data_IF_430119615391
#
_entry.id   IF_430119615391
#
_cell.length_a   1.000
_cell.length_b   1.000
_cell.length_c   1.000
_cell.angle_alpha   90.00
_cell.angle_beta   90.00
_cell.angle_gamma   90.00
#
_symmetry.space_group_name_H-M   'P 1'
#
loop_
_entity.id
_entity.type
_entity.pdbx_description
1 polymer ?
#
# COMPACT_ATOMS: atom_id res chain seq x y z
N UNK A 1 -7.27 -29.86 -6.16
CA UNK A 1 -7.46 -28.48 -6.11
C UNK A 1 -8.76 -28.37 -4.58
N UNK A 2 -8.41 -28.12 -3.79
CA UNK A 2 -9.29 -27.72 -2.27
C UNK A 2 -9.53 -26.19 -2.45
N UNK A 3 -10.96 -26.43 -2.64
CA UNK A 3 -11.38 -24.59 -2.38
C UNK A 3 -11.10 -24.81 -0.86
N UNK A 4 -11.46 -23.80 -0.16
CA UNK A 4 -10.89 -23.28 1.46
C UNK A 4 -12.09 -22.28 1.28
N UNK A 5 -12.76 -22.23 1.83
CA UNK A 5 -14.11 -21.03 2.29
C UNK A 5 -13.58 -19.74 2.80
N UNK A 6 -13.77 -18.64 2.22
CA UNK A 6 -13.32 -17.71 2.45
C UNK A 6 -13.54 -17.26 3.95
N UNK A 7 -13.49 -17.74 4.68
CA UNK A 7 -13.42 -17.79 6.32
C UNK A 7 -12.36 -18.45 7.17
N UNK A 8 -12.40 -19.49 6.17
CA UNK A 8 -10.66 -20.11 6.77
C UNK A 8 -9.31 -19.26 6.30
N UNK A 9 -9.33 -19.23 5.31
CA UNK A 9 -8.04 -18.42 5.05
C UNK A 9 -7.90 -16.74 5.63
N UNK A 10 -8.65 -16.61 6.56
CA UNK A 10 -8.50 -15.03 7.64
C UNK A 10 -8.87 -15.76 8.67
N UNK A 11 -8.83 -16.99 9.26
CA UNK A 11 -9.50 -17.23 10.43
C UNK A 11 -8.10 -17.08 11.59
N UNK A 12 -8.36 -16.18 12.71
CA UNK A 12 -7.13 -15.61 13.36
C UNK A 12 -6.83 -17.25 14.24
N UNK A 13 -7.76 -18.30 14.50
CA UNK A 13 -7.53 -19.64 15.52
C UNK A 13 -7.16 -20.63 14.26
N UNK A 14 -7.19 -20.00 13.07
CA UNK A 14 -6.24 -21.07 12.12
C UNK A 14 -4.75 -20.54 12.19
N UNK A 15 -4.94 -19.67 11.94
CA UNK A 15 -3.56 -19.08 11.78
C UNK A 15 -2.61 -19.47 12.94
N UNK A 16 -3.60 -19.03 13.99
CA UNK A 16 -2.20 -19.14 15.29
C UNK A 16 -2.15 -21.26 15.61
N UNK A 17 -3.18 -21.66 15.33
CA UNK A 17 -3.00 -23.02 14.93
C UNK A 17 -1.71 -24.03 14.38
N UNK A 18 -1.82 -23.17 12.73
CA UNK A 18 -0.58 -23.10 11.86
C UNK A 18 0.53 -22.92 12.38
N UNK A 19 0.57 -22.03 13.21
CA UNK A 19 1.62 -20.98 13.30
C UNK A 19 2.23 -21.84 14.87
N UNK A 20 1.22 -22.39 15.47
CA UNK A 20 1.90 -23.12 16.78
C UNK A 20 2.62 -24.51 16.43
N UNK A 21 1.79 -25.27 15.37
CA UNK A 21 1.93 -26.74 14.99
C UNK A 21 3.32 -26.77 13.92
N UNK A 22 3.68 -25.28 12.95
CA UNK A 22 4.60 -25.17 12.62
C UNK A 22 5.63 -25.44 13.68
N UNK A 23 5.75 -24.34 14.45
CA UNK A 23 6.80 -24.12 15.42
C UNK A 23 6.93 -25.34 16.30
N UNK A 24 6.02 -26.04 17.00
CA UNK A 24 6.57 -27.49 17.64
C UNK A 24 7.45 -28.10 16.66
N UNK A 25 7.18 -28.52 15.47
CA UNK A 25 8.52 -29.28 14.56
C UNK A 25 10.04 -29.10 14.97
N UNK A 26 10.14 -27.60 15.32
CA UNK A 26 11.41 -27.04 15.76
C UNK A 26 11.72 -27.51 16.85
N UNK A 27 10.97 -28.04 18.19
CA UNK A 27 10.68 -27.39 19.44
C UNK A 27 12.40 -28.61 20.25
N UNK A 28 13.25 -29.33 19.54
CA UNK A 28 13.96 -30.02 19.73
C UNK A 28 15.35 -29.22 19.07
N UNK A 29 15.36 -28.28 17.75
CA UNK A 29 16.33 -27.92 17.29
C UNK A 29 16.61 -26.46 18.15
N UNK A 30 15.62 -25.80 18.27
CA UNK A 30 15.90 -24.60 18.55
C UNK A 30 14.48 -24.09 19.28
N UNK A 31 14.30 -24.74 20.46
CA UNK A 31 13.63 -24.60 21.61
C UNK A 31 13.24 -23.23 22.32
N UNK A 32 14.27 -22.37 21.98
CA UNK A 32 13.64 -20.97 22.32
C UNK A 32 13.58 -20.05 21.50
N UNK A 33 13.37 -20.16 20.41
CA UNK A 33 12.25 -19.91 18.94
C UNK A 33 11.02 -20.46 18.93
N UNK A 34 11.00 -21.70 19.56
CA UNK A 34 9.79 -22.23 19.50
C UNK A 34 9.30 -21.55 20.81
N UNK A 35 9.12 -21.20 21.91
CA UNK A 35 9.21 -20.46 22.99
C UNK A 35 8.53 -19.24 22.74
N UNK A 36 9.21 -18.50 22.26
CA UNK A 36 9.02 -17.40 22.18
C UNK A 36 8.08 -17.21 20.94
N UNK A 37 7.99 -17.90 19.40
CA UNK A 37 6.79 -17.65 18.52
C UNK A 37 5.32 -18.58 19.41
N UNK A 38 5.44 -19.26 20.67
CA UNK A 38 3.98 -19.85 21.31
C UNK A 38 3.74 -18.31 22.28
N UNK A 39 4.68 -18.04 23.03
CA UNK A 39 4.55 -17.33 24.23
C UNK A 39 4.70 -15.35 23.84
N UNK A 40 5.02 -15.25 23.12
CA UNK A 40 5.37 -13.78 23.09
C UNK A 40 4.38 -13.17 21.18
N UNK A 41 3.50 -13.64 21.30
CA UNK A 41 2.71 -13.51 20.27
C UNK A 41 1.71 -12.47 20.37
N UNK A 42 1.41 -11.01 20.44
CA UNK A 42 0.54 -11.15 20.70
C UNK A 42 -0.61 -10.48 19.53
N UNK A 43 -1.54 -11.17 19.01
CA UNK A 43 -2.50 -10.74 17.91
C UNK A 43 -1.49 -10.98 16.66
N UNK A 44 -1.18 -10.25 15.89
CA UNK A 44 -0.71 -9.92 14.35
C UNK A 44 1.18 -9.64 15.19
N UNK A 45 1.16 -8.81 15.82
CA UNK A 45 2.52 -8.37 16.79
C UNK A 45 3.43 -9.44 17.14
N UNK A 46 4.64 -9.65 17.35
CA UNK A 46 5.89 -10.55 17.78
C UNK A 46 6.54 -9.62 18.93
N UNK A 47 6.47 -9.52 20.00
CA UNK A 47 7.47 -8.98 20.91
C UNK A 47 8.13 -9.45 21.75
N UNK A 48 9.73 -9.88 22.20
CA UNK A 48 10.42 -9.99 22.49
C UNK A 48 11.60 -9.70 23.20
N UNK A 49 12.55 -10.15 23.79
CA UNK A 49 14.02 -9.76 24.56
C UNK A 49 14.75 -10.88 24.21
N UNK A 50 15.58 -10.97 23.14
CA UNK A 50 16.86 -12.06 23.72
C UNK A 50 18.16 -11.15 24.13
N UNK A 51 19.28 -12.27 24.59
CA UNK A 51 20.29 -12.46 25.51
C UNK A 51 21.28 -12.35 23.93
N UNK A 52 20.96 -13.45 22.94
CA UNK A 52 21.40 -13.63 21.44
C UNK A 52 20.63 -13.07 20.44
N UNK A 53 21.07 -12.59 19.32
CA UNK A 53 20.41 -11.77 18.02
C UNK A 53 20.11 -13.36 16.87
N UNK A 54 20.61 -14.54 17.10
CA UNK A 54 20.45 -15.39 16.56
C UNK A 54 18.90 -15.73 16.55
N UNK A 55 18.30 -15.92 17.85
CA UNK A 55 16.68 -16.31 17.68
C UNK A 55 16.43 -15.43 16.94
N UNK A 56 16.47 -13.74 17.15
CA UNK A 56 15.33 -13.15 16.20
C UNK A 56 14.95 -13.75 14.45
N UNK A 57 16.66 -13.81 14.23
CA UNK A 57 16.61 -14.66 12.53
C UNK A 57 15.88 -16.11 12.36
N UNK A 58 16.28 -16.81 13.66
CA UNK A 58 15.33 -18.39 14.35
C UNK A 58 13.84 -18.37 13.80
N UNK A 59 13.58 -17.36 14.60
CA UNK A 59 11.97 -16.89 14.66
C UNK A 59 11.41 -16.61 13.48
N UNK A 60 12.14 -15.25 12.55
CA UNK A 60 11.70 -15.15 10.81
C UNK A 60 12.03 -16.46 10.10
N UNK A 61 12.56 -17.50 10.39
CA UNK A 61 12.63 -18.40 9.58
C UNK A 61 11.64 -19.53 9.64
N UNK A 62 10.95 -19.92 11.30
CA UNK A 62 9.97 -20.70 11.40
C UNK A 62 8.61 -20.56 10.89
N UNK A 63 8.59 -19.20 10.95
CA UNK A 63 7.59 -18.75 10.45
C UNK A 63 7.75 -18.24 8.97
N UNK A 64 8.49 -18.37 8.35
CA UNK A 64 8.25 -18.35 6.61
C UNK A 64 8.04 -19.75 6.89
N UNK A 65 8.59 -20.67 7.27
CA UNK A 65 8.70 -22.23 6.55
C UNK A 65 6.50 -22.65 6.82
N UNK A 66 5.64 -22.09 7.61
CA UNK A 66 4.58 -22.31 7.74
C UNK A 66 3.87 -21.11 6.69
N UNK A 67 4.79 -20.43 5.93
CA UNK A 67 4.15 -19.04 4.50
C UNK A 67 3.83 -17.87 5.18
N UNK A 68 4.15 -18.05 6.50
CA UNK A 68 3.69 -16.50 7.35
C UNK A 68 5.24 -15.24 7.32
N UNK A 69 4.84 -14.57 6.76
CA UNK A 69 6.11 -13.46 6.64
C UNK A 69 6.04 -12.25 7.87
N UNK A 70 7.07 -12.35 9.08
CA UNK A 70 6.93 -11.41 9.94
C UNK A 70 7.68 -9.65 8.98
N UNK A 71 6.65 -8.87 9.29
CA UNK A 71 6.82 -7.60 8.68
C UNK A 71 7.07 -6.22 9.67
N UNK A 72 7.73 -5.48 9.05
CA UNK A 72 7.87 -3.96 9.82
C UNK A 72 8.51 -4.75 11.72
N UNK A 73 10.02 -5.20 11.30
CA UNK A 73 11.03 -5.04 12.08
C UNK A 73 11.26 -4.26 13.22
N UNK A 74 11.41 -3.97 14.36
CA UNK A 74 12.11 -2.37 14.74
C UNK A 74 12.81 -3.46 16.03
N UNK A 75 14.05 -2.98 16.27
CA UNK A 75 14.92 -3.37 17.46
C UNK A 75 15.87 -2.52 17.75
N UNK A 76 16.33 -2.38 19.15
CA UNK A 76 17.12 -1.45 19.73
C UNK A 76 19.13 -2.34 18.81
N UNK A 77 18.85 -3.16 18.49
CA UNK A 77 20.37 -3.49 18.21
C UNK A 77 20.29 -3.08 16.76
N UNK A 78 21.03 -2.36 15.81
CA UNK A 78 21.07 -2.31 14.47
C UNK A 78 21.64 -3.52 13.81
N UNK A 79 22.39 -4.83 14.77
CA UNK A 79 22.85 -5.98 14.10
C UNK A 79 21.07 -7.13 13.68
N UNK A 80 20.81 -7.08 14.69
CA UNK A 80 19.57 -7.69 14.25
C UNK A 80 18.52 -7.19 13.15
N UNK A 81 18.65 -6.11 13.11
CA UNK A 81 17.88 -4.64 12.20
C UNK A 81 18.42 -5.62 11.11
N UNK A 82 19.89 -5.06 10.79
CA UNK A 82 20.45 -6.31 9.46
C UNK A 82 20.35 -7.20 9.16
N UNK A 83 20.01 -8.36 9.79
CA UNK A 83 19.86 -9.53 9.79
C UNK A 83 18.59 -9.77 9.44
N UNK A 84 17.18 -9.40 10.08
CA UNK A 84 16.12 -9.71 9.46
C UNK A 84 15.81 -8.90 8.37
N UNK A 85 16.52 -8.25 7.51
CA UNK A 85 16.84 -7.07 6.34
C UNK A 85 15.81 -6.27 6.35
N UNK A 86 15.63 -5.35 5.00
CA UNK A 86 14.78 -4.41 5.46
C UNK A 86 12.84 -4.60 5.84
N UNK A 87 12.72 -3.44 6.43
CA UNK A 87 11.45 -3.71 7.01
C UNK A 87 10.11 -4.17 5.35
N UNK A 88 9.72 -5.30 5.69
CA UNK A 88 9.11 -5.85 4.83
C UNK A 88 7.80 -4.81 4.11
N UNK A 89 7.73 -4.82 2.96
CA UNK A 89 6.31 -3.74 2.51
C UNK A 89 5.22 -3.38 3.13
N UNK A 90 4.99 -1.94 3.47
CA UNK A 90 3.89 -1.49 4.55
C UNK A 90 3.43 -2.69 4.70
N UNK A 91 1.98 -1.94 5.64
CA UNK A 91 1.33 -2.58 6.17
C UNK A 91 -0.01 -2.92 5.03
N UNK A 92 0.12 -2.14 3.55
CA UNK A 92 -1.18 -2.45 3.01
C UNK A 92 0.02 -3.07 1.93
N UNK A 93 -0.08 -4.49 1.62
CA UNK A 93 0.66 -4.77 0.10
C UNK A 93 0.30 -5.11 -1.02
N UNK A 94 -1.19 -4.28 -1.08
CA UNK A 94 -1.84 -4.66 -2.45
C UNK A 94 -2.58 -3.00 -2.66
N UNK A 95 -2.71 -2.21 -3.75
CA UNK A 95 -3.35 -0.75 -3.40
C UNK A 95 -4.95 -0.88 -4.06
N UNK A 96 -5.11 -2.07 -3.86
CA UNK A 96 -6.74 -2.76 -3.58
C UNK A 96 -7.43 -2.86 -2.67
N UNK A 97 -6.54 -3.37 -1.93
CA UNK A 97 -6.68 -3.62 0.11
C UNK A 97 -6.76 -2.46 0.75
N UNK A 98 -5.79 -1.83 0.12
CA UNK A 98 -5.72 -0.70 0.64
C UNK A 98 -7.22 0.08 0.82
N UNK A 99 -7.26 0.63 -0.46
CA UNK A 99 -8.45 1.61 -1.02
C UNK A 99 -10.04 0.47 -0.55
N UNK A 100 -10.29 -0.71 -0.44
CA UNK A 100 -11.31 -1.17 0.27
C UNK A 100 -11.22 -0.96 1.68
N UNK A 101 -10.08 -1.13 2.24
CA UNK A 101 -9.94 -0.87 3.51
C UNK A 101 -10.55 0.52 4.14
N UNK A 102 -10.05 1.54 3.17
CA UNK A 102 -10.15 3.07 3.64
C UNK A 102 -12.02 3.29 2.95
N UNK A 103 -12.36 2.55 2.32
CA UNK A 103 -13.62 2.63 1.60
C UNK A 103 -14.49 2.20 2.74
N UNK A 104 -14.44 1.11 3.41
CA UNK A 104 -15.10 0.44 4.68
C UNK A 104 -15.18 1.43 5.82
N UNK A 105 -14.05 1.66 6.42
CA UNK A 105 -13.67 2.67 7.37
C UNK A 105 -14.52 4.19 6.99
N UNK A 106 -14.24 4.90 5.76
CA UNK A 106 -15.59 5.92 5.55
C UNK A 106 -16.56 5.39 5.51
N UNK A 107 -17.20 4.29 5.32
CA UNK A 107 -18.87 4.03 5.30
C UNK A 107 -19.23 3.94 6.56
N UNK A 108 -18.15 3.12 7.58
CA UNK A 108 -18.19 3.33 9.03
C UNK A 108 -18.82 4.69 9.75
N UNK A 109 -17.43 5.76 9.30
CA UNK A 109 -17.70 7.38 10.02
C UNK A 109 -19.27 7.48 9.30
N UNK A 110 -19.42 7.50 8.16
CA UNK A 110 -20.49 7.77 7.72
C UNK A 110 -22.48 7.45 8.33
N UNK A 111 -22.13 5.99 9.17
CA UNK A 111 -23.16 5.29 9.07
C UNK A 111 -22.91 6.43 11.28
N UNK A 112 -22.05 6.12 11.24
CA UNK A 112 -21.66 6.78 12.51
C UNK A 112 -22.28 8.59 13.07
N UNK A 113 -22.61 9.29 11.87
CA UNK A 113 -22.55 10.30 11.57
C UNK A 113 -24.94 10.37 11.36
N UNK A 114 -25.30 8.94 11.16
CA UNK A 114 -26.59 8.92 10.90
C UNK A 114 -27.00 8.93 9.30
N UNK A 115 -26.01 8.97 8.73
CA UNK A 115 -26.07 9.10 7.04
C UNK A 115 -26.42 7.80 6.32
N UNK A 116 -27.32 6.61 6.98
CA UNK A 116 -27.41 5.77 6.56
C UNK A 116 -28.27 6.04 5.05
N UNK A 117 -27.63 5.16 3.81
CA UNK A 117 -28.08 5.12 2.39
C UNK A 117 -28.84 3.46 2.32
N UNK A 118 -29.55 3.59 1.26
CA UNK A 118 -30.10 2.45 1.15
C UNK A 118 -29.48 1.58 0.39
N UNK A 119 -28.55 1.81 -0.54
CA UNK A 119 -27.66 1.25 -1.53
C UNK A 119 -26.48 0.59 -0.56
N UNK A 120 -26.47 0.82 0.49
CA UNK A 120 -25.14 0.00 1.58
C UNK A 120 -25.41 -1.59 2.08
N UNK A 121 -26.46 -2.17 1.47
CA UNK A 121 -27.40 -3.43 1.44
C UNK A 121 -26.45 -4.38 0.65
N UNK A 122 -26.20 -3.98 -0.90
CA UNK A 122 -25.76 -4.60 -1.68
C UNK A 122 -24.15 -4.23 -1.53
N UNK A 123 -23.06 -4.09 -1.11
CA UNK A 123 -21.88 -3.80 -0.99
C UNK A 123 -21.62 -2.66 -0.88
N UNK A 124 -20.05 -2.22 -1.58
CA UNK A 124 -19.18 -1.09 -1.80
C UNK A 124 -19.91 -0.53 -2.73
N UNK A 125 -19.86 0.85 -3.25
CA UNK A 125 -20.23 1.17 -4.10
C UNK A 125 -19.35 2.22 -4.84
N UNK A 126 -19.45 2.44 -6.05
CA UNK A 126 -18.14 2.97 -6.83
C UNK A 126 -18.55 4.69 -6.34
N UNK A 127 -19.40 5.05 -5.80
CA UNK A 127 -19.02 6.48 -4.97
C UNK A 127 -18.39 6.45 -4.11
N UNK A 128 -18.17 5.16 -3.08
CA UNK A 128 -17.93 5.18 -1.85
C UNK A 128 -16.39 5.01 -2.24
N UNK A 129 -16.02 3.93 -3.08
CA UNK A 129 -14.29 3.45 -3.46
C UNK A 129 -14.17 4.91 -4.21
N UNK A 130 -14.35 6.12 -4.98
CA UNK A 130 -14.01 6.83 -5.64
C UNK A 130 -13.65 7.78 -4.31
N UNK A 131 -14.78 8.22 -3.30
CA UNK A 131 -14.62 9.05 -2.01
C UNK A 131 -13.00 8.71 -1.40
N UNK A 132 -13.08 7.35 -1.61
CA UNK A 132 -11.93 6.88 -0.64
C UNK A 132 -10.33 6.87 -1.74
N UNK A 133 -10.28 6.88 -2.59
CA UNK A 133 -9.32 7.31 -4.06
C UNK A 133 -9.40 8.42 -3.94
N UNK A 134 -10.17 9.10 -3.77
CA UNK A 134 -9.71 11.35 -3.61
C UNK A 134 -8.94 11.45 -2.10
N UNK A 135 -9.73 10.44 -1.03
CA UNK A 135 -8.83 10.81 0.16
C UNK A 135 -7.35 10.09 0.05
N UNK A 136 -7.26 9.17 -0.22
CA UNK A 136 -5.79 8.11 -0.63
C UNK A 136 -4.55 9.42 -0.92
N UNK A 137 -5.11 9.89 -2.52
CA UNK A 137 -4.37 11.09 -3.46
C UNK A 137 -4.01 12.30 -2.76
N UNK A 138 -5.36 12.38 -2.33
CA UNK A 138 -5.39 13.90 -1.27
C UNK A 138 -3.99 13.87 -0.39
N UNK A 139 -4.21 12.89 0.71
CA UNK A 139 -3.00 12.51 1.42
C UNK A 139 -1.29 12.33 1.18
N UNK A 140 -1.67 11.64 0.03
CA UNK A 140 -0.32 11.46 -0.44
C UNK A 140 0.47 12.60 -0.91
N UNK A 141 -0.50 13.60 -1.55
CA UNK A 141 -0.39 14.84 -1.86
C UNK A 141 0.21 15.82 -0.72
N UNK A 142 -0.42 15.67 0.27
CA UNK A 142 -0.23 16.73 1.13
C UNK A 142 1.56 16.38 1.46
N UNK A 143 1.79 14.93 2.36
CA UNK A 143 2.91 14.81 2.38
C UNK A 143 3.66 14.73 1.81
N UNK A 144 3.82 14.41 0.31
CA UNK A 144 4.32 14.85 -1.23
C UNK A 144 5.03 15.87 -1.56
N UNK A 145 3.89 16.88 -1.44
CA UNK A 145 4.10 18.28 -1.84
C UNK A 145 3.68 19.65 -1.19
N UNK A 146 3.83 19.73 0.60
CA UNK A 146 3.54 20.41 1.40
C UNK A 146 3.40 21.84 0.92
N UNK A 147 4.35 22.31 0.28
CA UNK A 147 4.01 23.77 -0.19
C UNK A 147 3.60 23.99 -0.93
N UNK A 148 3.16 23.17 -2.43
CA UNK A 148 2.11 23.26 -3.25
C UNK A 148 0.51 22.89 -2.42
N UNK A 149 0.39 22.67 -1.29
CA UNK A 149 -0.84 22.24 -0.41
C UNK A 149 -0.95 23.28 -0.24
N UNK A 150 0.24 24.14 0.63
CA UNK A 150 -0.11 25.46 1.56
C UNK A 150 -0.42 26.86 0.37
N UNK A 151 -0.44 26.40 -1.09
CA UNK A 151 0.23 27.53 -2.13
C UNK A 151 -1.49 28.23 -2.54
N UNK A 152 -2.05 26.92 -2.14
CA UNK A 152 -3.70 26.95 -2.77
C UNK A 152 -4.38 27.53 -1.63
N UNK A 153 -4.35 27.52 -0.36
CA UNK A 153 -4.72 28.52 0.66
C UNK A 153 -5.11 29.76 0.28
N UNK A 154 -4.39 30.00 0.01
CA UNK A 154 -4.16 32.23 -0.24
C UNK A 154 -4.40 32.44 -2.01
N UNK A 155 -4.85 31.85 -2.49
CA UNK A 155 -5.27 31.72 -3.47
C UNK A 155 -4.19 32.48 -5.21
N UNK A 156 -3.03 32.31 -4.40
CA UNK A 156 -2.09 32.19 -5.65
C UNK A 156 -1.66 30.77 -6.27
N UNK A 157 -0.97 31.28 -7.73
CA UNK A 157 -0.70 30.16 -8.29
C UNK A 157 0.41 29.60 -7.88
N UNK A 158 0.01 28.06 -7.72
CA UNK A 158 1.57 26.96 -7.14
C UNK A 158 2.26 27.56 -7.09
N UNK A 159 3.49 27.81 -6.67
CA UNK A 159 4.80 27.96 -7.21
C UNK A 159 5.45 27.06 -6.89
N UNK A 160 5.17 26.60 -8.27
CA UNK A 160 6.14 24.80 -8.26
C UNK A 160 7.32 24.92 -7.82
N UNK A 161 7.56 24.22 -6.61
CA UNK A 161 9.24 23.13 -6.33
C UNK A 161 9.30 22.71 -7.54
N UNK A 162 10.70 22.10 -7.70
CA UNK A 162 11.33 21.61 -9.00
C UNK A 162 10.65 20.45 -9.85
N UNK A 163 9.98 19.71 -8.75
CA UNK A 163 9.36 18.12 -9.68
C UNK A 163 7.97 18.45 -10.95
N UNK A 164 7.50 19.74 -10.26
CA UNK A 164 6.05 19.78 -11.42
C UNK A 164 5.88 21.04 -11.67
N UNK A 165 7.34 21.69 -12.31
CA UNK A 165 7.23 23.17 -12.95
C UNK A 165 6.66 23.44 -14.00
N UNK A 166 6.42 22.23 -14.89
CA UNK A 166 5.83 21.71 -16.05
C UNK A 166 4.88 21.34 -16.03
N UNK A 167 4.17 21.07 -15.71
CA UNK A 167 2.58 20.42 -15.19
C UNK A 167 1.48 21.91 -15.11
N UNK A 168 1.55 22.63 -14.89
CA UNK A 168 0.43 23.53 -14.34
C UNK A 168 -0.57 23.13 -13.48
N UNK A 169 -0.03 22.49 -12.11
CA UNK A 169 -0.88 21.88 -11.49
C UNK A 169 -1.99 22.76 -10.97
N UNK A 170 -3.33 22.47 -10.76
CA UNK A 170 -4.50 22.41 -10.23
C UNK A 170 -5.24 21.76 -9.72
N UNK A 171 -6.15 21.90 -8.95
CA UNK A 171 -7.08 21.45 -8.26
C UNK A 171 -8.56 20.90 -8.30
N UNK A 172 -8.71 19.56 -8.89
CA UNK A 172 -9.83 19.40 -8.87
C UNK A 172 -11.43 19.39 -7.65
N UNK A 173 -12.36 19.88 -8.22
CA UNK A 173 -13.41 19.82 -7.12
C UNK A 173 -13.34 19.27 -5.98
N UNK A 174 -12.73 17.94 -5.84
CA UNK A 174 -12.54 17.08 -4.78
C UNK A 174 -11.17 17.55 -3.86
N UNK A 175 -10.74 18.47 -4.18
CA UNK A 175 -9.32 18.79 -3.75
C UNK A 175 -8.54 18.15 -4.18
N UNK A 176 -7.97 17.12 -5.13
CA UNK A 176 -6.73 16.27 -5.47
C UNK A 176 -5.54 17.31 -6.66
N UNK A 177 -5.04 17.15 -6.20
CA UNK A 177 -4.20 18.00 -7.63
C UNK A 177 -3.99 17.38 -9.12
N UNK A 178 -4.51 17.87 -10.31
CA UNK A 178 -4.18 17.40 -11.03
C UNK A 178 -3.15 17.72 -12.24
N UNK A 179 -2.84 17.24 -13.32
CA UNK A 179 -1.72 18.48 -14.23
C UNK A 179 -3.30 18.89 -14.89
N UNK A 180 -2.58 20.12 -15.37
CA UNK A 180 -3.53 20.78 -16.48
C UNK A 180 -2.45 21.22 -17.88
N UNK A 181 -3.13 21.49 -18.88
CA UNK A 181 -1.85 21.72 -20.10
C UNK A 181 -2.51 21.32 -21.41
N UNK A 182 -1.86 21.39 -22.70
CA UNK A 182 -2.20 21.07 -23.97
C UNK A 182 -3.39 20.54 -24.02
N UNK A 183 -3.11 19.32 -23.58
CA UNK A 183 -3.90 17.75 -24.11
C UNK A 183 -5.13 18.44 -23.73
N UNK A 184 -5.51 19.19 -23.14
CA UNK A 184 -6.86 19.18 -22.15
C UNK A 184 -7.73 20.10 -23.82
N UNK A 185 -7.12 20.20 -24.80
CA UNK A 185 -7.78 21.13 -25.98
C UNK A 185 -8.02 20.26 -26.79
N UNK A 186 -7.78 18.35 -26.55
CA UNK A 186 -8.10 17.15 -27.38
C UNK A 186 -9.85 16.75 -26.86
N UNK A 187 -11.03 17.46 -27.40
CA UNK A 187 -12.12 17.00 -26.33
C UNK A 187 -12.66 15.84 -26.74
N UNK A 188 -12.11 14.76 -28.07
CA UNK A 188 -12.22 13.42 -28.28
C UNK A 188 -11.63 12.52 -27.55
N UNK A 189 -10.67 13.19 -26.31
CA UNK A 189 -10.02 12.05 -25.03
C UNK A 189 -11.38 12.39 -24.04
N UNK A 190 -11.26 10.83 -23.67
CA UNK A 190 -11.61 11.15 -21.83
C UNK A 190 -11.16 12.01 -21.10
N UNK A 191 -12.02 12.71 -19.66
CA UNK A 191 -11.84 13.60 -18.97
C UNK A 191 -9.97 13.04 -17.89
N UNK A 192 -10.36 11.63 -17.24
CA UNK A 192 -8.96 11.46 -17.01
C UNK A 192 -7.76 11.30 -17.39
N UNK A 193 -7.62 10.61 -18.70
CA UNK A 193 -6.15 11.42 -19.44
C UNK A 193 -5.94 12.92 -20.11
N UNK A 194 -6.70 13.50 -19.84
CA UNK A 194 -6.78 15.20 -19.98
C UNK A 194 -6.24 15.72 -19.00
N UNK A 195 -6.38 15.09 -17.80
CA UNK A 195 -6.32 15.88 -16.50
C UNK A 195 -5.82 14.95 -15.45
N UNK A 196 -4.62 14.48 -15.49
CA UNK A 196 -4.20 13.28 -15.25
C UNK A 196 -3.90 13.65 -13.79
N UNK A 197 -3.78 12.75 -12.20
CA UNK A 197 -3.39 13.02 -10.73
C UNK A 197 -2.50 12.76 -10.81
N UNK A 198 -1.50 14.10 -10.13
CA UNK A 198 -0.52 13.71 -9.81
C UNK A 198 0.20 13.37 -8.81
N UNK A 199 1.29 12.50 -8.83
CA UNK A 199 1.66 11.98 -7.95
C UNK A 199 3.34 12.00 -7.51
N UNK A 200 4.13 11.63 -6.56
CA UNK A 200 5.50 11.88 -6.40
C UNK A 200 5.76 10.04 -6.73
N UNK A 201 6.79 10.05 -6.91
CA UNK A 201 7.54 8.58 -6.63
C UNK A 201 8.12 8.38 -5.80
N UNK A 202 8.07 9.29 -4.52
CA UNK A 202 8.69 8.77 -3.52
C UNK A 202 7.63 8.10 -2.27
N UNK A 203 6.42 8.45 -2.65
CA UNK A 203 5.60 7.87 -1.76
C UNK A 203 4.99 6.81 -1.71
N UNK A 204 4.86 5.97 -0.35
CA UNK A 204 4.55 4.49 -0.70
C UNK A 204 3.43 4.30 -1.46
N UNK A 205 2.16 4.98 -1.68
CA UNK A 205 0.84 4.90 -2.66
C UNK A 205 1.51 4.84 -3.96
N UNK A 206 2.26 5.72 -4.40
CA UNK A 206 2.27 5.58 -5.64
C UNK A 206 3.12 4.26 -6.13
N UNK A 207 4.51 3.93 -5.38
CA UNK A 207 4.83 1.95 -5.14
C UNK A 207 3.88 1.13 -5.13
N UNK A 208 2.65 0.88 -4.19
CA UNK A 208 1.64 0.45 -4.78
C UNK A 208 0.70 0.21 -5.86
N UNK A 209 0.15 1.61 -6.52
CA UNK A 209 -0.56 1.89 -7.45
C UNK A 209 0.32 1.31 -8.89
N UNK A 210 2.30 1.68 -8.73
CA UNK A 210 2.66 1.01 -9.86
C UNK A 210 2.52 -0.27 -10.02
N UNK A 211 3.08 -1.14 -8.61
CA UNK A 211 2.52 -2.43 -8.42
C UNK A 211 1.19 -2.99 -9.35
N UNK A 212 0.39 -2.64 -8.58
CA UNK A 212 -1.11 -2.93 -9.05
C UNK A 212 -1.42 -3.15 -10.71
N UNK A 213 -0.85 -1.66 -11.30
CA UNK A 213 -0.67 -1.39 -12.83
C UNK A 213 -0.25 -2.97 -13.47
N UNK A 214 1.49 -3.34 -12.67
CA UNK A 214 2.50 -4.22 -13.42
C UNK A 214 1.64 -5.52 -13.18
N UNK A 215 1.37 -5.75 -12.48
CA UNK A 215 0.33 -6.43 -11.82
C UNK A 215 -0.55 -6.93 -13.04
N UNK A 216 -1.73 -6.03 -13.53
CA UNK A 216 -2.91 -6.29 -14.03
C UNK A 216 -2.35 -5.91 -15.59
N UNK A 217 -1.01 -5.78 -15.73
CA UNK A 217 -0.39 -5.57 -17.26
C UNK A 217 0.19 -6.82 -17.35
N UNK A 218 0.50 -8.13 -16.26
CA UNK A 218 0.92 -9.39 -16.69
C UNK A 218 2.21 -8.92 -16.86
N UNK A 219 2.60 -8.39 -15.97
CA UNK A 219 4.33 -8.62 -15.97
C UNK A 219 5.40 -8.17 -17.15
N UNK A 220 4.73 -8.04 -18.43
CA UNK A 220 5.27 -8.46 -19.75
C UNK A 220 5.90 -7.38 -20.40
N UNK A 221 5.54 -5.94 -20.26
CA UNK A 221 5.37 -4.75 -20.84
C UNK A 221 5.59 -3.35 -20.40
N UNK A 222 6.53 -3.12 -20.18
CA UNK A 222 7.08 -1.57 -19.25
C UNK A 222 6.04 -0.42 -20.15
N UNK A 223 6.57 -0.03 -21.11
CA UNK A 223 5.50 0.82 -22.11
C UNK A 223 4.33 0.82 -22.20
N UNK A 224 3.38 -0.24 -22.40
CA UNK A 224 2.10 -0.74 -22.03
C UNK A 224 1.99 -0.27 -20.84
N UNK A 225 2.71 -0.42 -19.64
CA UNK A 225 1.79 -0.24 -18.18
C UNK A 225 2.45 1.26 -17.91
N UNK A 226 3.36 1.83 -18.54
CA UNK A 226 3.71 3.50 -18.53
C UNK A 226 2.27 3.73 -19.30
N UNK A 227 1.77 3.65 -20.16
CA UNK A 227 0.91 4.21 -21.01
C UNK A 227 -0.18 3.86 -19.83
N UNK A 228 -0.65 3.13 -19.65
CA UNK A 228 -1.81 2.58 -18.96
C UNK A 228 -1.83 3.20 -17.40
N UNK A 229 -0.78 3.26 -16.91
CA UNK A 229 -0.48 4.67 -15.74
C UNK A 229 -1.43 5.88 -15.85
N UNK A 230 -0.74 6.38 -17.37
CA UNK A 230 -0.79 8.13 -17.90
C UNK A 230 -2.50 8.01 -18.21
N UNK A 231 -3.39 7.00 -18.19
CA UNK A 231 -4.26 7.29 -18.24
C UNK A 231 -5.43 7.91 -17.20
N UNK A 232 -4.67 7.89 -15.96
CA UNK A 232 -5.23 8.42 -15.04
C UNK A 232 -4.17 9.18 -14.19
N UNK A 233 -2.94 8.76 -14.08
CA UNK A 233 -1.83 9.20 -13.38
C UNK A 233 -0.37 9.97 -13.70
N UNK A 234 -0.43 11.10 -13.07
CA UNK A 234 1.30 12.17 -13.45
C UNK A 234 2.23 11.47 -12.58
N UNK A 235 3.01 10.43 -12.57
CA UNK A 235 3.93 9.86 -11.36
C UNK A 235 5.07 10.83 -12.10
N UNK A 236 5.86 11.29 -10.84
CA UNK A 236 7.05 12.16 -11.53
C UNK A 236 8.04 11.22 -11.34
N UNK A 237 9.18 11.08 -12.68
CA UNK A 237 10.04 9.35 -12.66
C UNK A 237 9.79 8.32 -12.70
N UNK A 238 8.08 7.66 -13.32
CA UNK A 238 7.39 6.93 -12.92
C UNK A 238 8.29 5.82 -13.71
N UNK A 239 9.09 5.97 -15.12
CA UNK A 239 9.75 5.06 -15.62
C UNK A 239 10.80 4.10 -14.60
N UNK A 240 11.49 5.04 -13.66
CA UNK A 240 12.30 4.67 -12.64
C UNK A 240 11.48 3.35 -11.22
N UNK A 241 10.21 4.56 -11.34
CA UNK A 241 9.51 3.32 -9.88
C UNK A 241 9.24 1.93 -11.01
N UNK A 242 9.00 2.20 -11.89
CA UNK A 242 8.39 0.66 -13.16
C UNK A 242 9.58 -0.29 -12.86
N UNK A 243 10.46 0.32 -13.21
CA UNK A 243 12.11 -0.40 -13.29
C UNK A 243 12.60 -1.42 -12.00
N UNK A 244 12.51 -0.49 -10.90
CA UNK A 244 12.46 -0.82 -9.47
C UNK A 244 11.35 -2.40 -9.30
N UNK A 245 10.27 -1.75 -9.63
CA UNK A 245 8.91 -2.96 -9.32
C UNK A 245 9.22 -3.97 -10.04
N UNK A 246 9.72 -3.84 -11.61
CA UNK A 246 9.96 -5.30 -12.06
C UNK A 246 11.28 -6.15 -11.89
N UNK A 247 12.33 -5.10 -11.52
CA UNK A 247 13.54 -6.06 -10.95
C UNK A 247 13.16 -6.36 -9.26
N UNK A 248 12.33 -6.17 -8.60
CA UNK A 248 11.76 -6.96 -6.98
C UNK A 248 10.90 -7.75 -7.93
N UNK A 249 10.45 -8.27 -8.41
CA UNK A 249 9.10 -9.16 -9.29
C UNK A 249 9.95 -10.14 -9.84
N UNK A 250 9.65 -11.18 -8.85
CA UNK A 250 10.02 -12.81 -9.09
C UNK A 250 9.07 -13.24 -9.99
N UNK A 251 9.25 -13.63 -11.30
CA UNK A 251 8.03 -14.60 -11.98
C UNK A 251 8.68 -15.78 -11.49
#
# INVERSE_FOLDING_TARGET
MIVMTFEAAYSPRAAHYVKTVNAEQFRHSDPKAVKAIIDCHYVDDYVDSFATESVSTRVKEIHANAGFELCQFSSSSPVVEAALGPPGRGRFSSYSWLLRTTTWVLRFTHRFRGQRKELEEYGLTAAECEAAENLLFRQAQREAFPNEMRSTENGKTVASVCDIRGLAPYFDGNGVLQAYGRVDAALCMPYSPRRPIILSHKHSLTEMIVHHFHAKMKHQNVDATIAEIRTKFWITKLRRVLRNTISVCNM
#
